data_IF_258638096846
#
_entry.id   IF_258638096846
#
_cell.length_a   1.000
_cell.length_b   1.000
_cell.length_c   1.000
_cell.angle_alpha   90.00
_cell.angle_beta   90.00
_cell.angle_gamma   90.00
#
_symmetry.space_group_name_H-M   'P 1'
#
loop_
_entity.id
_entity.type
_entity.pdbx_description
1 polymer ?
#
# COMPACT_ATOMS: atom_id res chain seq x y z
N UNK A 1 -15.02 68.19 -30.11
CA UNK A 1 -14.33 67.00 -30.08
C UNK A 1 -14.19 66.46 -29.05
N UNK A 2 -15.06 66.14 -27.89
CA UNK A 2 -14.50 65.10 -26.97
C UNK A 2 -14.35 63.93 -26.30
N UNK A 3 -12.79 63.59 -26.41
CA UNK A 3 -12.61 62.15 -26.23
C UNK A 3 -12.48 61.32 -24.89
N UNK A 4 -14.07 60.99 -24.64
CA UNK A 4 -14.04 60.23 -23.37
C UNK A 4 -13.13 58.75 -23.36
N UNK A 5 -12.23 59.09 -22.59
CA UNK A 5 -10.96 57.59 -22.24
C UNK A 5 -12.10 56.83 -21.01
N UNK A 6 -12.40 55.61 -21.66
CA UNK A 6 -13.15 54.98 -21.25
C UNK A 6 -11.64 54.09 -20.35
N UNK A 7 -11.28 54.17 -19.21
CA UNK A 7 -10.41 52.95 -18.48
C UNK A 7 -11.82 51.76 -17.74
N UNK A 8 -11.14 50.86 -18.65
CA UNK A 8 -11.66 49.34 -18.26
C UNK A 8 -10.07 49.11 -17.48
N UNK A 9 -10.98 49.07 -16.31
CA UNK A 9 -10.67 48.23 -15.13
C UNK A 9 -10.69 46.85 -15.24
N UNK A 10 -9.65 45.99 -16.19
CA UNK A 10 -9.55 44.61 -16.05
C UNK A 10 -9.29 44.05 -14.58
N UNK A 11 -10.12 44.00 -13.72
CA UNK A 11 -10.10 43.27 -12.53
C UNK A 11 -9.61 42.11 -12.57
N UNK A 12 -8.50 41.40 -12.59
CA UNK A 12 -8.20 40.07 -13.00
C UNK A 12 -8.21 39.65 -11.29
N UNK A 13 -9.65 38.53 -11.49
CA UNK A 13 -9.97 37.91 -10.52
C UNK A 13 -9.32 36.94 -10.22
N UNK A 14 -7.96 37.14 -9.30
CA UNK A 14 -7.11 35.83 -8.78
C UNK A 14 -8.14 34.68 -8.00
N UNK A 15 -8.29 33.56 -9.04
CA UNK A 15 -9.18 32.63 -8.00
C UNK A 15 -7.72 32.73 -6.86
N UNK A 16 -8.79 32.66 -5.50
CA UNK A 16 -7.91 32.17 -4.45
C UNK A 16 -7.31 30.62 -4.42
N UNK A 17 -6.28 30.34 -4.57
CA UNK A 17 -5.63 28.86 -4.11
C UNK A 17 -6.63 28.60 -3.29
N UNK A 18 -7.28 26.97 -2.88
CA UNK A 18 -7.71 26.39 -2.75
C UNK A 18 -7.06 25.77 -1.01
N UNK A 19 -7.34 26.18 -0.22
CA UNK A 19 -6.78 25.78 0.95
C UNK A 19 -7.86 24.42 1.57
N UNK A 20 -6.46 23.70 2.48
CA UNK A 20 -7.21 22.40 3.07
C UNK A 20 -7.41 22.47 4.57
N UNK A 21 -8.07 22.05 5.34
CA UNK A 21 -7.93 21.82 7.05
C UNK A 21 -8.56 20.74 7.15
N UNK A 22 -8.61 20.18 8.39
CA UNK A 22 -9.42 19.11 9.17
C UNK A 22 -10.70 18.47 9.04
N UNK A 23 -11.51 17.81 9.05
CA UNK A 23 -13.40 18.29 9.15
C UNK A 23 -13.24 18.31 10.68
N UNK A 24 -14.15 19.16 11.33
CA UNK A 24 -14.60 19.50 12.49
C UNK A 24 -15.65 18.48 12.86
N UNK A 25 -15.86 18.33 14.50
CA UNK A 25 -16.58 17.28 14.73
C UNK A 25 -17.74 16.93 14.24
N UNK A 26 -18.50 18.07 13.67
CA UNK A 26 -20.12 18.23 13.31
C UNK A 26 -19.52 17.54 12.32
N UNK A 27 -19.36 17.64 11.59
CA UNK A 27 -18.86 17.48 9.75
C UNK A 27 -18.80 16.05 9.93
N UNK A 28 -17.56 15.19 11.01
CA UNK A 28 -17.05 13.85 11.03
C UNK A 28 -18.12 13.22 11.50
N UNK A 29 -19.20 13.71 12.50
CA UNK A 29 -20.06 13.04 12.67
C UNK A 29 -21.31 12.95 11.85
N UNK A 30 -21.70 13.71 11.03
CA UNK A 30 -22.12 14.00 9.68
C UNK A 30 -21.55 12.75 8.67
N UNK A 31 -20.29 12.49 8.46
CA UNK A 31 -19.93 11.74 7.36
C UNK A 31 -19.83 10.41 8.03
N UNK A 32 -19.73 10.40 9.14
CA UNK A 32 -19.59 8.95 9.69
C UNK A 32 -21.54 8.53 9.48
N UNK A 33 -22.23 9.02 10.17
CA UNK A 33 -24.06 8.82 9.72
C UNK A 33 -24.07 8.66 8.29
N UNK A 34 -23.76 9.26 7.67
CA UNK A 34 -23.94 9.44 6.33
C UNK A 34 -22.66 7.79 5.40
N UNK A 35 -21.94 7.28 6.20
CA UNK A 35 -21.67 6.37 5.89
C UNK A 35 -21.69 4.70 6.29
N UNK A 36 -23.04 5.35 7.30
CA UNK A 36 -22.94 3.99 8.71
C UNK A 36 -21.71 3.61 9.13
N UNK A 37 -20.88 4.07 9.63
CA UNK A 37 -19.47 3.47 10.23
C UNK A 37 -19.93 3.97 11.11
N UNK A 38 -19.41 3.17 12.39
CA UNK A 38 -18.65 3.63 13.72
C UNK A 38 -16.90 4.42 14.09
N UNK A 39 -17.02 5.12 14.23
CA UNK A 39 -15.53 5.82 14.48
C UNK A 39 -15.39 4.82 15.59
N UNK A 40 -13.73 4.53 15.46
CA UNK A 40 -12.82 4.13 16.67
C UNK A 40 -11.82 4.86 17.10
N UNK A 41 -10.85 5.73 16.39
CA UNK A 41 -9.76 6.64 16.48
C UNK A 41 -9.99 7.43 15.09
N UNK A 42 -9.41 8.99 15.85
CA UNK A 42 -9.25 10.11 14.71
C UNK A 42 -8.17 10.50 15.32
N UNK A 43 -7.60 10.93 14.30
CA UNK A 43 -5.86 10.93 14.50
C UNK A 43 -5.96 12.49 13.04
N UNK A 44 -5.34 13.96 13.57
CA UNK A 44 -5.03 14.98 12.96
C UNK A 44 -3.51 14.24 12.17
N UNK A 45 -3.46 14.92 11.00
CA UNK A 45 -2.06 14.82 10.09
C UNK A 45 -2.00 16.35 9.34
N UNK A 46 -1.64 16.78 9.89
CA UNK A 46 -1.67 18.41 8.81
C UNK A 46 -2.89 19.10 9.14
N UNK A 47 -3.51 19.12 7.49
CA UNK A 47 -4.40 19.44 6.83
C UNK A 47 -5.15 18.64 6.52
N UNK A 48 -5.38 17.48 7.43
CA UNK A 48 -6.58 16.38 7.33
C UNK A 48 -6.11 15.51 8.28
N UNK A 49 -7.42 14.75 8.46
CA UNK A 49 -7.80 13.71 9.37
C UNK A 49 -7.98 12.34 9.05
N UNK A 50 -7.06 11.31 9.77
CA UNK A 50 -7.64 10.12 9.52
C UNK A 50 -8.62 9.69 10.86
N UNK A 51 -9.36 8.93 10.00
CA UNK A 51 -10.84 8.15 10.98
C UNK A 51 -10.44 6.57 10.78
N UNK A 52 -10.18 6.21 11.50
CA UNK A 52 -9.85 4.35 11.96
C UNK A 52 -11.95 4.49 12.23
N UNK A 53 -12.59 3.15 11.74
CA UNK A 53 -13.84 3.10 11.89
C UNK A 53 -13.91 1.38 12.03
N UNK A 54 -14.97 1.34 12.08
CA UNK A 54 -16.00 -0.42 12.35
C UNK A 54 -16.98 0.14 11.43
N UNK A 55 -17.64 -1.57 10.92
CA UNK A 55 -18.71 -1.38 10.14
C UNK A 55 -19.23 -3.16 11.35
N UNK A 56 -20.41 -3.16 10.74
CA UNK A 56 -20.90 -5.08 10.94
C UNK A 56 -19.55 -6.21 10.56
N UNK A 57 -19.16 -5.60 9.49
CA UNK A 57 -18.27 -6.78 9.16
C UNK A 57 -16.80 -6.59 8.29
N UNK A 58 -16.54 -5.42 8.83
CA UNK A 58 -15.51 -4.84 8.45
C UNK A 58 -14.81 -3.55 9.08
N UNK A 59 -13.57 -3.71 9.10
CA UNK A 59 -12.65 -2.38 9.89
C UNK A 59 -12.40 -1.54 8.54
N UNK A 60 -11.84 0.05 8.92
CA UNK A 60 -11.20 0.27 7.80
C UNK A 60 -11.06 2.47 8.43
N UNK A 61 -10.39 2.90 7.21
CA UNK A 61 -9.96 4.15 7.67
C UNK A 61 -10.15 4.81 6.47
N UNK A 62 -10.66 6.33 7.10
CA UNK A 62 -10.86 7.45 5.85
C UNK A 62 -9.41 8.21 6.04
N UNK A 63 -8.65 9.17 5.24
CA UNK A 63 -8.05 9.89 5.20
C UNK A 63 -9.34 11.09 4.65
N UNK A 64 -9.46 11.68 5.55
CA UNK A 64 -10.64 13.21 5.21
C UNK A 64 -9.82 14.82 5.08
N UNK A 65 -10.47 15.92 4.44
CA UNK A 65 -10.13 16.86 4.27
C UNK A 65 -11.49 17.55 4.18
N UNK A 66 -11.21 18.72 4.32
CA UNK A 66 -12.09 20.01 4.30
C UNK A 66 -11.53 20.84 2.56
N UNK A 67 -12.19 21.01 1.60
CA UNK A 67 -11.53 21.65 0.98
C UNK A 67 -11.94 23.34 1.17
N UNK A 68 -11.52 24.55 1.19
CA UNK A 68 -11.94 25.92 1.21
C UNK A 68 -11.81 26.89 0.61
N UNK A 69 -12.84 27.43 0.04
CA UNK A 69 -13.70 28.08 0.84
C UNK A 69 -14.99 27.36 0.86
N UNK A 70 -15.38 26.53 0.00
CA UNK A 70 -16.32 25.16 -0.32
C UNK A 70 -16.82 24.54 1.06
N UNK A 71 -16.38 24.45 1.99
CA UNK A 71 -16.63 23.35 2.99
C UNK A 71 -16.71 22.01 2.43
N UNK A 72 -16.30 21.46 1.47
CA UNK A 72 -16.36 20.35 0.68
C UNK A 72 -15.77 19.19 1.62
N UNK A 73 -16.10 18.45 2.24
CA UNK A 73 -15.26 17.30 2.69
C UNK A 73 -15.14 16.09 1.99
N UNK A 74 -14.00 16.02 1.95
CA UNK A 74 -13.39 14.71 0.69
C UNK A 74 -12.97 13.52 1.32
N UNK A 75 -12.47 12.58 1.10
CA UNK A 75 -12.10 11.32 1.60
C UNK A 75 -10.71 11.50 -0.17
N UNK A 76 -9.67 11.94 0.41
CA UNK A 76 -8.36 11.70 -0.42
C UNK A 76 -7.93 10.06 -0.80
N UNK A 77 -7.97 9.05 0.42
CA UNK A 77 -7.58 7.84 0.49
C UNK A 77 -8.37 6.95 1.76
N UNK A 78 -8.79 5.83 1.17
CA UNK A 78 -9.77 5.05 1.80
C UNK A 78 -9.33 3.70 1.72
N UNK A 79 -9.14 2.69 2.59
CA UNK A 79 -8.92 1.56 2.77
C UNK A 79 -9.61 0.58 3.34
N UNK A 80 -9.97 -0.53 3.30
CA UNK A 80 -10.96 -1.53 4.48
C UNK A 80 -10.40 -3.00 4.07
N UNK A 81 -10.63 -4.03 5.42
CA UNK A 81 -10.60 -5.02 5.59
C UNK A 81 -11.57 -5.66 6.11
N UNK A 82 -11.95 -6.89 5.69
CA UNK A 82 -12.78 -7.98 6.49
C UNK A 82 -12.35 -8.29 7.81
N UNK A 83 -13.50 -8.11 8.58
CA UNK A 83 -13.34 -8.97 9.83
C UNK A 83 -12.64 -10.18 9.80
N UNK A 84 -11.82 -10.69 10.55
CA UNK A 84 -11.18 -11.72 10.89
C UNK A 84 -11.37 -12.65 11.87
N UNK A 85 -10.43 -14.24 12.03
CA UNK A 85 -10.30 -14.36 13.32
C UNK A 85 -9.49 -13.96 13.56
N UNK A 86 -8.27 -13.67 13.16
CA UNK A 86 -6.73 -12.87 13.78
C UNK A 86 -6.95 -12.03 14.76
N UNK A 87 -6.23 -12.10 15.88
CA UNK A 87 -6.05 -11.18 17.25
C UNK A 87 -6.09 -9.75 16.85
N UNK A 88 -5.56 -9.37 15.85
CA UNK A 88 -5.52 -8.03 15.60
C UNK A 88 -5.38 -7.61 13.47
N UNK A 89 -5.66 -6.63 13.11
CA UNK A 89 -5.86 -6.35 11.94
C UNK A 89 -4.81 -5.16 12.02
N UNK A 90 -3.99 -4.98 10.73
CA UNK A 90 -3.37 -3.72 10.58
C UNK A 90 -3.90 -3.65 9.32
N UNK A 91 -3.75 -2.28 9.36
CA UNK A 91 -4.42 -1.61 7.37
C UNK A 91 -3.46 -0.05 7.49
N UNK A 92 -4.02 0.92 6.30
CA UNK A 92 -3.14 2.19 6.52
C UNK A 92 -2.69 2.24 5.00
N UNK A 93 -2.54 3.22 5.03
CA UNK A 93 -1.46 3.79 3.74
C UNK A 93 0.07 4.17 3.64
N UNK A 94 0.68 2.95 3.01
CA UNK A 94 2.12 3.40 3.69
C UNK A 94 3.06 4.46 2.50
N UNK A 95 2.39 4.49 1.38
CA UNK A 95 3.23 5.75 0.48
C UNK A 95 2.38 7.06 0.46
N UNK A 96 3.11 8.03 0.10
CA UNK A 96 2.70 9.37 -0.06
C UNK A 96 2.53 10.64 1.18
N UNK A 97 2.27 11.59 0.86
CA UNK A 97 2.59 12.72 1.83
C UNK A 97 2.59 12.29 3.49
N UNK A 98 1.51 11.59 3.87
CA UNK A 98 1.65 11.36 4.84
C UNK A 98 1.04 9.97 5.37
N UNK A 99 2.03 9.13 5.27
CA UNK A 99 1.89 7.50 5.31
C UNK A 99 1.46 7.29 6.63
N UNK A 100 0.67 6.24 7.12
CA UNK A 100 0.31 5.76 8.60
C UNK A 100 0.02 4.58 8.53
N UNK A 101 0.14 3.88 9.42
CA UNK A 101 0.07 2.17 9.95
C UNK A 101 -1.65 2.33 11.13
N UNK A 102 -2.34 1.65 10.63
CA UNK A 102 -3.77 1.58 11.77
C UNK A 102 -3.25 -0.16 12.03
N UNK A 103 -3.64 -0.05 13.58
CA UNK A 103 -3.62 -1.36 14.07
C UNK A 103 -5.41 -1.36 14.58
N UNK A 104 -5.94 -2.54 14.58
CA UNK A 104 -7.24 -2.95 15.21
C UNK A 104 -7.25 -3.98 16.47
N UNK A 105 -7.15 -3.64 17.61
CA UNK A 105 -7.36 -5.03 17.73
C UNK A 105 -8.41 -5.43 18.22
N UNK A 106 -8.77 -6.71 17.68
CA UNK A 106 -10.16 -7.50 17.83
C UNK A 106 -10.63 -8.25 19.19
N UNK A 107 -9.62 -8.80 19.38
CA UNK A 107 -9.61 -9.20 20.85
C UNK A 107 -9.61 -8.69 21.92
N UNK A 108 -10.95 -9.12 22.38
CA UNK A 108 -11.23 -7.92 23.37
C UNK A 108 -10.03 -7.84 24.84
N UNK A 109 -9.85 -9.73 25.31
CA UNK A 109 -8.48 -9.77 26.18
C UNK A 109 -7.69 -9.21 25.98
N UNK A 110 -6.83 -9.24 24.85
CA UNK A 110 -5.48 -8.74 24.40
C UNK A 110 -6.06 -7.08 24.01
N UNK A 111 -6.82 -6.27 24.15
CA UNK A 111 -7.56 -4.91 24.07
C UNK A 111 -7.23 -4.40 25.55
N UNK A 112 -8.27 -5.47 26.55
CA UNK A 112 -8.21 -4.95 27.86
C UNK A 112 -6.39 -4.83 28.30
N UNK A 113 -5.44 -5.49 27.99
CA UNK A 113 -3.99 -5.56 28.36
C UNK A 113 -3.15 -4.69 27.71
N UNK A 114 -2.96 -4.29 26.34
CA UNK A 114 -2.40 -3.54 25.88
C UNK A 114 -2.34 -2.15 26.29
N UNK A 115 -1.07 -2.07 26.38
CA UNK A 115 -0.73 -0.26 26.57
C UNK A 115 -0.19 0.51 25.59
N UNK A 116 0.67 -0.45 25.32
CA UNK A 116 1.81 -0.03 23.85
C UNK A 116 1.74 -0.93 22.37
N UNK A 117 1.81 -0.25 21.36
CA UNK A 117 2.30 -0.66 20.36
C UNK A 117 3.61 -0.69 19.52
N UNK A 118 4.20 -1.53 19.17
CA UNK A 118 5.09 -1.04 17.83
C UNK A 118 4.76 -2.00 16.94
N UNK A 119 5.18 -0.90 16.15
CA UNK A 119 5.60 -1.68 14.88
C UNK A 119 7.14 -1.46 14.08
N UNK A 120 7.44 -3.05 13.77
CA UNK A 120 8.85 -2.65 13.66
C UNK A 120 8.60 -2.51 11.79
N UNK A 121 9.54 -1.63 11.14
CA UNK A 121 9.29 -1.11 9.98
C UNK A 121 10.27 -1.79 9.24
N UNK A 122 11.89 -2.54 9.87
CA UNK A 122 12.92 -3.09 9.72
C UNK A 122 13.34 -3.38 10.84
N UNK A 123 14.38 -3.51 10.87
CA UNK A 123 15.49 -4.00 11.97
C UNK A 123 16.53 -2.71 12.85
N UNK A 124 15.66 -1.52 12.30
CA UNK A 124 16.35 -0.07 13.30
C UNK A 124 15.80 0.32 13.03
N UNK A 125 14.09 0.53 12.47
CA UNK A 125 13.32 1.73 12.43
C UNK A 125 12.27 1.09 12.95
N UNK A 126 11.55 1.68 14.42
CA UNK A 126 9.98 1.39 14.81
C UNK A 126 9.17 2.33 15.23
N UNK A 127 7.86 2.33 14.95
CA UNK A 127 6.74 3.09 15.14
C UNK A 127 6.04 2.85 16.33
N UNK A 128 6.49 3.58 17.10
CA UNK A 128 5.19 2.97 18.75
C UNK A 128 3.86 3.75 19.22
N UNK A 129 2.99 3.52 20.25
CA UNK A 129 2.13 4.08 20.10
C UNK A 129 1.44 3.26 21.67
N UNK A 130 1.05 4.28 22.29
CA UNK A 130 0.11 4.17 23.55
C UNK A 130 -1.15 3.76 22.84
N UNK A 131 -2.01 2.56 23.62
CA UNK A 131 -3.10 2.79 23.67
C UNK A 131 -3.91 3.07 24.93
N UNK A 132 -5.30 4.14 24.73
CA UNK A 132 -6.27 3.83 25.67
C UNK A 132 -7.27 3.37 26.14
N UNK A 133 -7.04 2.18 26.05
CA UNK A 133 -7.89 1.10 25.75
C UNK A 133 -8.86 0.67 24.76
N UNK A 134 -9.05 1.68 23.64
CA UNK A 134 -9.46 1.64 22.38
C UNK A 134 -9.32 0.72 21.91
N UNK A 135 -9.98 0.29 20.60
CA UNK A 135 -10.04 -0.68 19.75
C UNK A 135 -8.94 -0.82 18.66
N UNK A 136 -8.09 0.10 18.97
CA UNK A 136 -6.79 0.35 18.01
C UNK A 136 -6.84 1.82 17.58
N UNK A 137 -5.56 2.02 17.15
CA UNK A 137 -4.31 3.07 17.19
C UNK A 137 -4.10 3.43 16.06
N UNK A 138 -3.95 5.14 15.33
CA UNK A 138 -2.95 5.43 14.46
C UNK A 138 -1.83 5.67 14.42
N UNK A 139 -1.28 5.09 13.81
CA UNK A 139 0.60 5.65 14.08
C UNK A 139 1.34 6.21 12.57
N UNK A 140 1.68 7.48 13.12
CA UNK A 140 2.23 8.27 11.27
C UNK A 140 3.50 7.72 11.44
N UNK A 141 3.73 7.64 10.31
CA UNK A 141 5.21 7.61 10.33
C UNK A 141 5.92 8.49 9.39
N UNK A 142 7.23 8.99 9.72
CA UNK A 142 7.86 10.29 9.43
C UNK A 142 8.16 10.14 7.69
N UNK A 143 7.73 9.37 7.28
CA UNK A 143 8.50 9.08 5.80
C UNK A 143 7.63 7.60 5.49
N UNK A 144 7.50 7.64 3.92
CA UNK A 144 6.77 6.83 3.20
C UNK A 144 7.37 5.10 3.87
N UNK A 145 6.77 4.27 4.09
CA UNK A 145 7.05 2.72 4.50
C UNK A 145 6.80 2.52 3.56
N UNK A 146 7.74 0.59 2.66
CA UNK A 146 7.31 -0.19 1.77
C UNK A 146 6.38 -1.21 2.46
N UNK A 147 6.35 -1.17 3.93
CA UNK A 147 5.92 -2.51 4.75
C UNK A 147 6.16 -2.60 6.31
N UNK A 148 5.57 -3.17 6.78
CA UNK A 148 6.50 -3.50 7.98
C UNK A 148 6.83 -5.31 8.48
N UNK A 149 7.40 -5.48 9.49
CA UNK A 149 7.86 -6.61 9.65
C UNK A 149 7.27 -7.32 10.70
N UNK A 150 6.80 -6.86 11.44
CA UNK A 150 6.00 -6.93 12.82
C UNK A 150 5.11 -6.09 13.69
N UNK A 151 4.08 -6.69 14.45
CA UNK A 151 3.41 -6.00 15.22
C UNK A 151 3.36 -7.14 16.31
N UNK A 152 3.53 -5.47 17.42
CA UNK A 152 3.76 -6.12 19.11
C UNK A 152 3.07 -5.90 19.52
N UNK A 153 2.18 -6.39 20.67
CA UNK A 153 1.70 -6.03 21.48
C UNK A 153 2.21 -6.04 23.18
N UNK A 154 2.16 -5.25 23.95
CA UNK A 154 2.42 -4.96 24.82
C UNK A 154 1.79 -4.12 26.27
N UNK A 155 2.07 -4.91 27.48
CA UNK A 155 1.31 -4.10 28.57
C UNK A 155 2.10 -3.70 29.35
N UNK A 156 1.94 -3.41 30.37
CA UNK A 156 2.14 -2.05 31.33
C UNK A 156 3.60 -2.82 31.87
N UNK A 157 3.74 -3.56 32.32
CA UNK A 157 5.66 -4.25 32.20
C UNK A 157 6.38 -4.36 31.07
N UNK A 158 5.93 -3.89 30.03
CA UNK A 158 6.59 -3.85 28.69
C UNK A 158 6.69 -5.08 28.43
N UNK A 159 6.00 -6.19 28.75
CA UNK A 159 5.76 -8.19 28.47
C UNK A 159 5.35 -7.99 27.20
N UNK A 160 5.56 -8.33 25.76
CA UNK A 160 5.05 -8.72 24.26
C UNK A 160 3.78 -10.03 24.89
N UNK A 161 2.30 -9.12 24.90
CA UNK A 161 1.44 -9.79 24.87
C UNK A 161 0.87 -10.58 23.60
N UNK A 162 1.68 -10.49 22.18
CA UNK A 162 1.12 -10.78 20.97
C UNK A 162 2.04 -10.60 20.10
N UNK A 163 2.62 -11.22 19.12
CA UNK A 163 3.16 -10.27 17.84
C UNK A 163 2.86 -11.14 16.51
N UNK A 164 2.44 -9.97 15.73
CA UNK A 164 1.89 -10.51 14.45
C UNK A 164 2.77 -9.73 13.25
N UNK A 165 3.74 -11.33 12.41
CA UNK A 165 4.06 -10.88 11.34
C UNK A 165 3.57 -9.91 10.32
N UNK A 166 4.04 -8.74 9.71
CA UNK A 166 3.32 -8.20 9.07
C UNK A 166 3.74 -8.50 7.52
N UNK A 167 3.79 -7.81 6.20
CA UNK A 167 4.09 -8.01 4.85
C UNK A 167 5.41 -7.38 4.65
N UNK A 168 6.92 -7.88 5.07
CA UNK A 168 8.02 -6.70 4.62
C UNK A 168 7.84 -6.37 3.27
N UNK A 169 8.37 -5.59 3.23
CA UNK A 169 8.04 -5.44 1.83
C UNK A 169 9.23 -6.27 0.96
N UNK A 170 8.69 -7.13 -0.33
CA UNK A 170 9.46 -7.80 -0.53
C UNK A 170 9.60 -7.50 -1.87
N UNK A 171 11.16 -8.18 -2.11
CA UNK A 171 12.36 -7.82 -2.78
C UNK A 171 12.09 -9.17 -4.18
N UNK A 172 12.47 -8.84 -5.38
CA UNK A 172 12.48 -9.66 -6.20
C UNK A 172 13.72 -9.47 -7.02
N UNK A 173 14.74 -10.68 -7.49
CA UNK A 173 15.40 -10.62 -8.46
C UNK A 173 15.60 -11.85 -9.21
N UNK A 174 16.00 -11.88 -10.56
CA UNK A 174 15.66 -12.56 -11.98
C UNK A 174 17.16 -13.54 -12.24
N UNK A 175 16.86 -14.42 -11.86
CA UNK A 175 17.97 -15.33 -12.47
C UNK A 175 17.11 -15.92 -13.94
N UNK A 176 18.24 -15.53 -14.72
CA UNK A 176 18.13 -16.05 -16.48
C UNK A 176 19.08 -17.32 -16.43
N UNK A 177 18.33 -18.85 -16.42
CA UNK A 177 18.49 -20.20 -16.56
C UNK A 177 19.05 -20.28 -17.81
N UNK A 178 18.66 -19.74 -19.03
CA UNK A 178 18.43 -19.72 -20.06
C UNK A 178 19.86 -19.77 -20.88
N UNK A 179 20.02 -20.36 -22.26
CA UNK A 179 20.81 -19.93 -22.79
C UNK A 179 20.75 -18.77 -23.52
N UNK A 180 19.79 -17.96 -23.42
CA UNK A 180 19.38 -16.98 -24.15
C UNK A 180 19.13 -15.57 -23.70
N UNK A 181 19.64 -14.69 -24.34
CA UNK A 181 19.35 -13.10 -23.39
C UNK A 181 17.78 -12.82 -23.05
N UNK A 182 17.48 -12.62 -21.98
CA UNK A 182 16.14 -11.73 -21.99
C UNK A 182 16.03 -10.07 -22.43
N UNK A 183 15.99 -9.78 -23.06
CA UNK A 183 15.76 -8.24 -23.27
C UNK A 183 14.67 -7.54 -23.23
N UNK A 184 14.56 -6.60 -22.02
CA UNK A 184 13.66 -5.84 -21.94
C UNK A 184 12.60 -5.88 -20.52
N UNK A 185 12.90 -7.15 -20.21
CA UNK A 185 12.31 -7.79 -18.98
C UNK A 185 11.36 -7.35 -17.84
N UNK A 186 10.10 -7.03 -18.25
CA UNK A 186 9.14 -6.64 -16.92
C UNK A 186 8.40 -7.89 -16.61
N UNK A 187 8.62 -7.94 -15.00
CA UNK A 187 7.55 -9.16 -14.54
C UNK A 187 6.16 -7.92 -13.77
N UNK A 188 5.03 -8.58 -13.97
CA UNK A 188 3.39 -8.02 -14.20
C UNK A 188 3.30 -9.08 -12.97
N UNK A 189 2.52 -8.66 -11.83
CA UNK A 189 1.60 -8.67 -11.08
C UNK A 189 0.34 -7.92 -10.57
N UNK A 190 -0.60 -8.84 -10.15
CA UNK A 190 -1.75 -8.47 -9.96
C UNK A 190 -1.82 -7.27 -9.06
N UNK A 191 -2.80 -6.23 -9.14
CA UNK A 191 -2.97 -4.84 -8.87
C UNK A 191 -3.91 -5.27 -7.61
N UNK A 192 -3.75 -4.35 -6.44
CA UNK A 192 -4.09 -4.30 -5.42
C UNK A 192 -6.21 -4.56 -4.93
N UNK A 193 -7.00 -4.67 -6.29
CA UNK A 193 -8.09 -4.60 -6.51
C UNK A 193 -8.55 -5.26 -7.80
N UNK A 194 -9.23 -5.95 -7.63
CA UNK A 194 -10.16 -6.45 -8.80
C UNK A 194 -9.78 -5.71 -10.06
N UNK A 195 -9.76 -4.52 -10.11
CA UNK A 195 -9.88 -3.14 -11.43
C UNK A 195 -8.34 -2.90 -11.47
N UNK A 196 -7.44 -2.86 -10.88
CA UNK A 196 -6.37 -2.26 -10.81
C UNK A 196 -5.62 -2.82 -11.64
N UNK A 197 -4.69 -2.10 -12.34
CA UNK A 197 -3.65 -2.01 -13.34
C UNK A 197 -2.78 -2.97 -12.69
N UNK A 198 -2.05 -3.90 -13.27
CA UNK A 198 -1.31 -4.81 -13.15
C UNK A 198 0.28 -4.22 -12.80
N UNK A 199 0.54 -4.41 -11.43
CA UNK A 199 2.04 -3.54 -10.73
C UNK A 199 3.00 -4.26 -11.64
N UNK A 200 4.02 -3.70 -12.43
CA UNK A 200 5.04 -3.46 -13.12
C UNK A 200 6.27 -3.68 -12.46
N UNK A 201 7.41 -4.64 -12.29
CA UNK A 201 8.47 -4.63 -11.93
C UNK A 201 9.70 -4.75 -13.09
N UNK A 202 10.64 -3.54 -13.34
CA UNK A 202 11.28 -3.47 -14.64
C UNK A 202 12.85 -3.99 -14.20
N UNK A 203 12.93 -4.99 -15.01
CA UNK A 203 14.62 -5.84 -14.61
C UNK A 203 15.50 -4.96 -15.73
N UNK A 204 14.85 -5.19 -16.73
CA UNK A 204 15.71 -4.25 -18.60
C UNK A 204 15.97 -5.64 -18.74
N UNK A 205 17.53 -5.51 -19.24
CA UNK A 205 18.22 -6.69 -19.89
C UNK A 205 18.26 -7.44 -18.96
N UNK A 206 18.54 -8.99 -19.00
CA UNK A 206 18.64 -9.65 -18.38
C UNK A 206 19.61 -10.69 -19.10
N UNK A 207 21.15 -10.79 -19.07
CA UNK A 207 21.69 -12.02 -19.69
C UNK A 207 21.50 -12.80 -19.41
N UNK A 208 22.21 -14.01 -20.38
CA UNK A 208 22.19 -15.89 -20.05
C UNK A 208 22.84 -16.19 -18.84
N UNK A 209 22.55 -16.74 -18.15
CA UNK A 209 23.00 -17.29 -16.56
C UNK A 209 23.65 -16.15 -16.04
N UNK A 210 23.18 -14.86 -16.00
CA UNK A 210 23.54 -13.95 -14.88
C UNK A 210 21.88 -13.64 -14.05
N UNK A 211 22.44 -12.96 -12.43
CA UNK A 211 21.22 -12.80 -11.93
C UNK A 211 21.33 -11.38 -11.76
N UNK A 212 20.48 -10.74 -11.77
CA UNK A 212 19.87 -8.86 -11.49
C UNK A 212 20.06 -8.96 -10.15
N UNK A 213 20.11 -7.38 -9.89
CA UNK A 213 19.86 -6.58 -8.62
C UNK A 213 18.48 -7.11 -8.11
N UNK A 214 18.36 -7.14 -6.35
CA UNK A 214 17.01 -6.96 -6.03
C UNK A 214 15.90 -5.82 -6.77
N UNK A 215 14.96 -5.51 -6.78
CA UNK A 215 13.96 -4.89 -7.22
C UNK A 215 12.50 -4.74 -5.96
N UNK A 216 12.20 -3.81 -5.54
CA UNK A 216 10.92 -3.91 -5.12
C UNK A 216 9.78 -4.28 -5.53
N UNK A 217 8.92 -5.12 -5.00
CA UNK A 217 7.82 -5.94 -4.83
C UNK A 217 6.42 -5.65 -4.41
N UNK A 218 5.67 -4.42 -4.80
CA UNK A 218 5.20 -3.20 -3.81
C UNK A 218 3.70 -3.91 -3.36
N UNK A 219 3.31 -4.92 -4.22
CA UNK A 219 2.33 -5.62 -4.41
C UNK A 219 2.44 -7.40 -3.70
N UNK A 220 3.90 -7.12 -3.52
CA UNK A 220 4.23 -8.71 -3.46
C UNK A 220 4.93 -9.59 -4.26
N UNK A 221 5.77 -10.65 -4.07
CA UNK A 221 5.73 -11.52 -5.23
C UNK A 221 5.11 -12.78 -5.10
N UNK A 222 4.24 -12.91 -6.04
CA UNK A 222 3.21 -14.19 -6.22
C UNK A 222 3.92 -15.33 -6.81
N UNK A 223 3.38 -16.77 -6.47
CA UNK A 223 3.77 -17.98 -7.37
C UNK A 223 4.13 -17.60 -8.55
N UNK A 224 3.08 -17.32 -9.33
CA UNK A 224 2.33 -17.24 -10.83
C UNK A 224 3.09 -15.49 -11.22
N UNK A 225 3.59 -15.17 -12.53
CA UNK A 225 3.34 -13.66 -12.48
C UNK A 225 2.82 -13.77 -14.34
N UNK A 226 2.80 -12.90 -14.62
CA UNK A 226 2.94 -12.34 -16.31
C UNK A 226 4.29 -11.89 -16.71
N UNK A 227 4.73 -11.54 -18.05
CA UNK A 227 6.00 -11.30 -18.03
C UNK A 227 5.41 -10.27 -19.49
N UNK A 228 6.34 -9.19 -19.73
CA UNK A 228 6.56 -8.71 -20.73
C UNK A 228 8.18 -8.25 -21.27
N UNK A 229 8.71 -8.38 -22.52
CA UNK A 229 9.68 -8.94 -22.61
C UNK A 229 10.18 -8.22 -23.99
N UNK A 230 11.37 -7.75 -24.90
CA UNK A 230 11.46 -7.55 -26.08
C UNK A 230 11.82 -9.05 -27.00
N UNK A 231 11.45 -9.67 -27.94
CA UNK A 231 11.93 -10.45 -28.69
C UNK A 231 11.86 -10.07 -30.25
N UNK A 232 13.07 -10.15 -30.61
CA UNK A 232 13.12 -9.38 -32.31
C UNK A 232 13.19 -8.21 -32.40
N UNK A 233 13.02 -6.92 -31.66
CA UNK A 233 12.37 -5.96 -31.88
C UNK A 233 10.80 -5.92 -31.52
N UNK A 234 10.50 -6.65 -31.34
CA UNK A 234 8.59 -6.54 -30.79
C UNK A 234 8.90 -7.14 -29.11
N UNK A 235 7.63 -6.26 -28.76
CA UNK A 235 7.08 -6.37 -27.41
C UNK A 235 6.18 -7.28 -27.31
N UNK A 236 6.48 -9.10 -26.62
CA UNK A 236 5.75 -10.09 -26.44
C UNK A 236 5.05 -9.39 -25.04
N UNK A 237 4.36 -9.81 -25.06
CA UNK A 237 3.37 -10.20 -23.67
C UNK A 237 2.83 -11.46 -23.47
N UNK A 238 3.13 -11.53 -21.93
CA UNK A 238 2.79 -13.42 -21.67
C UNK A 238 1.83 -13.22 -20.19
N UNK A 239 0.70 -13.21 -20.69
CA UNK A 239 -0.26 -13.09 -19.59
C UNK A 239 -0.34 -14.55 -18.94
N UNK A 240 -0.51 -14.49 -17.74
CA UNK A 240 -1.08 -15.92 -16.90
C UNK A 240 -2.56 -16.04 -16.70
N UNK A 241 -2.58 -17.19 -17.00
CA UNK A 241 -4.22 -17.89 -17.16
C UNK A 241 -5.16 -17.44 -16.24
N UNK A 242 -5.13 -17.15 -14.92
CA UNK A 242 -5.83 -16.51 -13.74
C UNK A 242 -4.87 -16.08 -12.35
N UNK A 243 -5.44 -15.01 -12.08
CA UNK A 243 -4.78 -14.60 -11.08
C UNK A 243 -6.10 -14.35 -9.78
N UNK A 244 -6.70 -14.95 -9.60
CA UNK A 244 -7.78 -14.74 -8.66
C UNK A 244 -7.62 -15.93 -7.72
N UNK A 245 -7.68 -15.30 -6.79
CA UNK A 245 -7.66 -15.92 -4.86
C UNK A 245 -5.83 -16.16 -5.03
N UNK A 246 -5.22 -15.89 -5.44
CA UNK A 246 -3.32 -15.84 -5.08
C UNK A 246 -3.52 -14.73 -4.21
N UNK A 247 -2.38 -15.05 -3.54
CA UNK A 247 -1.90 -13.76 -2.51
C UNK A 247 -0.24 -13.52 -2.97
N UNK A 248 0.68 -12.78 -1.95
CA UNK A 248 1.81 -12.61 -1.99
C UNK A 248 2.53 -14.25 -1.02
N UNK A 249 3.32 -14.59 -1.58
CA UNK A 249 4.18 -15.60 -0.64
C UNK A 249 5.17 -14.87 0.52
N UNK A 250 5.67 -15.78 1.19
CA UNK A 250 5.80 -15.20 2.65
C UNK A 250 7.37 -15.46 2.66
N UNK A 251 7.81 -14.36 3.03
CA UNK A 251 8.83 -14.14 2.36
C UNK A 251 9.23 -12.64 2.45
N UNK A 252 10.89 -12.40 2.64
CA UNK A 252 11.20 -11.08 2.28
C UNK A 252 12.23 -10.77 1.09
N UNK A 253 13.16 -11.74 0.79
CA UNK A 253 13.21 -11.64 -0.93
C UNK A 253 13.43 -13.20 -1.29
N UNK A 254 13.17 -12.60 -2.76
CA UNK A 254 12.61 -13.92 -3.80
C UNK A 254 13.64 -13.93 -4.72
N UNK A 255 14.15 -14.91 -5.77
CA UNK A 255 14.59 -15.12 -6.54
C UNK A 255 13.71 -15.53 -8.01
N UNK A 256 13.47 -15.29 -8.96
CA UNK A 256 12.64 -15.64 -10.09
C UNK A 256 13.74 -16.41 -10.99
N UNK A 257 13.91 -18.08 -10.63
CA UNK A 257 14.43 -18.25 -12.37
C UNK A 257 13.66 -18.83 -13.36
N UNK A 258 14.10 -17.76 -14.45
CA UNK A 258 13.26 -18.20 -15.68
C UNK A 258 14.21 -18.81 -16.82
N UNK A 259 13.46 -18.99 -17.59
CA UNK A 259 14.14 -19.75 -18.90
C UNK A 259 13.30 -19.37 -20.00
N UNK A 260 14.24 -18.01 -21.22
CA UNK A 260 13.76 -17.87 -22.60
C UNK A 260 14.16 -19.21 -23.24
N UNK A 261 13.39 -19.51 -23.95
CA UNK A 261 13.36 -20.52 -24.95
C UNK A 261 12.55 -19.61 -26.51
N UNK A 262 13.35 -19.00 -27.44
CA UNK A 262 13.04 -18.16 -28.85
C UNK A 262 12.16 -19.36 -29.59
N UNK A 263 11.86 -20.61 -29.30
CA UNK A 263 11.79 -21.22 -30.27
C UNK A 263 10.42 -21.77 -30.21
N UNK A 264 9.99 -21.44 -28.72
CA UNK A 264 8.26 -21.60 -28.58
C UNK A 264 7.47 -20.73 -28.81
N UNK A 265 5.97 -21.30 -29.10
CA UNK A 265 5.51 -20.07 -29.32
C UNK A 265 4.83 -19.14 -29.16
N UNK A 266 4.48 -17.44 -29.37
CA UNK A 266 4.20 -16.55 -28.70
C UNK A 266 3.58 -16.47 -27.50
N UNK A 267 3.71 -16.20 -26.21
CA UNK A 267 3.41 -16.25 -25.30
C UNK A 267 3.51 -17.70 -24.13
N UNK A 268 4.76 -18.33 -24.73
CA UNK A 268 4.80 -19.21 -24.29
C UNK A 268 5.98 -19.76 -23.83
N UNK A 269 6.95 -18.32 -24.14
CA UNK A 269 8.39 -18.43 -24.43
C UNK A 269 9.14 -18.66 -22.97
N UNK A 270 9.01 -17.54 -22.33
CA UNK A 270 9.75 -17.81 -21.03
C UNK A 270 8.15 -18.25 -20.39
N UNK A 271 9.98 -19.35 -19.54
CA UNK A 271 8.84 -20.24 -18.33
C UNK A 271 9.74 -19.92 -16.95
N UNK A 272 9.03 -19.55 -15.97
CA UNK A 272 9.46 -19.85 -14.88
C UNK A 272 9.40 -21.03 -13.65
N UNK A 273 10.43 -21.38 -13.94
CA UNK A 273 10.94 -22.28 -13.69
C UNK A 273 10.72 -22.77 -12.39
N UNK A 274 11.10 -21.49 -11.28
CA UNK A 274 10.46 -21.90 -9.67
C UNK A 274 10.73 -20.24 -9.02
N UNK A 275 10.16 -20.42 -8.06
CA UNK A 275 10.96 -19.01 -7.32
C UNK A 275 11.11 -19.56 -5.67
N UNK A 276 12.74 -18.84 -5.55
CA UNK A 276 13.11 -19.02 -4.04
C UNK A 276 12.86 -18.02 -3.55
N UNK A 277 12.83 -18.72 -2.27
CA UNK A 277 12.65 -17.28 -1.27
C UNK A 277 14.19 -17.24 -0.44
N UNK A 278 14.85 -16.55 -0.55
CA UNK A 278 16.01 -15.91 -0.10
C UNK A 278 16.39 -15.79 1.67
N UNK A 279 15.17 -14.91 1.94
CA UNK A 279 14.82 -14.91 3.09
C UNK A 279 13.21 -15.46 4.02
N UNK A 280 12.92 -15.45 4.35
CA UNK A 280 11.64 -16.09 4.99
C UNK A 280 11.03 -14.51 5.83
#
# INVERSE_FOLDING_TARGET
MILVVTMLFASACQIATPTFRPPNQNELQTFARDRNITPIVDKLLDDSLVILYETNTSFGYYLLRVQEPQGLLSAVSNGSAAKSDQPILTIGQLTGTQPFVAVVIQDMTLRAKTIAIEIAIDSQNYLTSTTDGKSGVVIVSPSPVQGWKTVTLYDAQGRGLYSQSGNPLQQLRVLNRGSEDIKGLTILFPGTTADAEAVRIEFGDVPADKTTDYRNATSGVYRYSAFAYTLDGRLINQAVMDWVGESPMKGAKFTYRLELNSRKEPGGQIQLIEVLVDEP
#
